data_IF_776499577514
#
_entry.id   IF_776499577514
#
_cell.length_a   1.000
_cell.length_b   1.000
_cell.length_c   1.000
_cell.angle_alpha   90.00
_cell.angle_beta   90.00
_cell.angle_gamma   90.00
#
_symmetry.space_group_name_H-M   'P 1'
#
loop_
_entity.id
_entity.type
_entity.pdbx_description
1 polymer ?
#
# COMPACT_ATOMS: atom_id res chain seq x y z
N UNK A 1 46.12 17.06 -22.98
CA UNK A 1 47.41 15.92 -23.64
C UNK A 1 46.69 15.15 -23.11
N UNK A 2 46.29 13.82 -24.16
CA UNK A 2 46.37 12.56 -23.40
C UNK A 2 47.32 11.68 -24.10
N UNK A 3 48.25 11.12 -23.30
CA UNK A 3 49.03 10.33 -23.37
C UNK A 3 48.81 8.91 -23.30
N UNK A 4 48.78 7.82 -25.00
CA UNK A 4 48.84 6.60 -24.65
C UNK A 4 49.69 5.99 -24.28
N UNK A 5 49.47 4.39 -24.37
CA UNK A 5 50.31 3.35 -24.49
C UNK A 5 51.25 2.75 -23.44
N UNK A 6 51.48 1.23 -23.11
CA UNK A 6 51.01 -0.08 -23.71
C UNK A 6 51.56 -0.49 -22.84
N UNK A 7 50.69 -2.10 -23.13
CA UNK A 7 51.09 -3.64 -22.71
C UNK A 7 52.11 -4.33 -22.75
N UNK A 8 53.14 -4.85 -21.85
CA UNK A 8 53.63 -6.03 -21.98
C UNK A 8 53.61 -6.51 -20.76
N UNK A 9 53.68 -8.16 -20.76
CA UNK A 9 53.54 -9.50 -21.36
C UNK A 9 55.43 -9.77 -21.46
N UNK A 10 55.04 -11.35 -20.65
CA UNK A 10 56.23 -12.03 -20.49
C UNK A 10 56.76 -12.95 -18.95
N UNK A 11 56.12 -14.01 -18.85
CA UNK A 11 56.18 -15.02 -18.56
C UNK A 11 57.78 -15.65 -17.55
N UNK A 12 58.03 -16.13 -16.83
CA UNK A 12 58.86 -17.38 -16.87
C UNK A 12 60.09 -17.84 -15.32
N UNK A 13 59.61 -19.06 -15.03
CA UNK A 13 61.00 -19.51 -13.72
C UNK A 13 60.39 -19.73 -12.16
N UNK A 14 59.85 -20.87 -12.13
CA UNK A 14 60.55 -22.17 -11.97
C UNK A 14 61.07 -22.63 -10.41
N UNK A 15 60.64 -22.95 -9.41
CA UNK A 15 61.67 -23.84 -8.31
C UNK A 15 60.82 -24.94 -7.71
N UNK A 16 61.49 -26.16 -7.39
CA UNK A 16 61.38 -27.28 -7.62
C UNK A 16 61.20 -28.04 -5.96
N UNK A 17 60.60 -29.35 -5.67
CA UNK A 17 60.43 -29.95 -4.33
C UNK A 17 60.27 -31.34 -4.83
N UNK A 18 60.96 -32.44 -4.62
CA UNK A 18 60.73 -33.83 -4.93
C UNK A 18 60.01 -34.57 -3.36
N UNK A 19 59.05 -35.48 -3.16
CA UNK A 19 59.17 -36.64 -1.88
C UNK A 19 58.65 -37.87 -3.19
N UNK A 20 58.85 -39.07 -2.71
CA UNK A 20 58.82 -40.14 -3.60
C UNK A 20 57.58 -41.36 -2.68
N UNK A 21 56.65 -41.94 -3.18
CA UNK A 21 56.40 -43.06 -2.52
C UNK A 21 55.49 -43.98 -3.64
N UNK A 22 56.35 -45.22 -3.46
CA UNK A 22 55.66 -46.33 -4.50
C UNK A 22 54.38 -47.07 -3.54
N UNK A 23 53.96 -48.06 -4.89
CA UNK A 23 52.68 -48.87 -4.46
C UNK A 23 51.86 -49.20 -5.59
N UNK A 24 52.00 -50.09 -6.07
CA UNK A 24 51.66 -50.68 -7.64
C UNK A 24 50.60 -51.96 -7.26
N UNK A 25 49.99 -51.79 -7.46
CA UNK A 25 48.78 -52.89 -7.80
C UNK A 25 47.99 -52.81 -8.94
N UNK A 26 48.24 -54.38 -9.92
CA UNK A 26 47.77 -54.43 -11.23
C UNK A 26 46.07 -55.01 -10.76
N UNK A 27 45.11 -54.57 -12.08
CA UNK A 27 44.20 -55.83 -12.75
C UNK A 27 43.64 -54.75 -12.99
N UNK A 28 43.38 -55.02 -14.68
CA UNK A 28 41.95 -54.36 -16.07
C UNK A 28 41.32 -55.50 -15.39
N UNK A 29 40.38 -54.75 -15.75
CA UNK A 29 38.67 -55.37 -16.95
C UNK A 29 37.47 -54.89 -16.31
N UNK A 30 36.70 -54.21 -17.18
CA UNK A 30 35.80 -53.59 -17.18
C UNK A 30 35.15 -52.56 -18.25
N UNK A 31 35.62 -52.70 -19.37
CA UNK A 31 35.04 -51.89 -20.56
C UNK A 31 33.07 -51.62 -20.10
N UNK A 32 32.45 -50.52 -20.05
CA UNK A 32 31.73 -50.60 -20.71
C UNK A 32 31.20 -48.87 -21.00
N UNK A 33 31.04 -48.21 -21.94
CA UNK A 33 30.92 -46.87 -21.92
C UNK A 33 29.99 -45.99 -21.10
N UNK A 34 30.00 -45.46 -20.04
CA UNK A 34 28.62 -44.77 -19.33
C UNK A 34 28.14 -43.76 -20.47
N UNK A 35 27.31 -44.00 -20.93
CA UNK A 35 26.22 -43.00 -21.23
C UNK A 35 26.10 -41.94 -20.83
N UNK A 36 25.96 -40.40 -21.33
CA UNK A 36 26.03 -39.65 -20.63
C UNK A 36 24.42 -39.61 -19.91
N UNK A 37 24.32 -39.63 -18.36
CA UNK A 37 22.96 -39.75 -18.15
C UNK A 37 21.91 -38.22 -18.30
N UNK A 38 20.91 -38.16 -18.83
CA UNK A 38 20.62 -37.65 -19.33
C UNK A 38 19.88 -36.32 -18.50
N UNK A 39 20.22 -34.83 -18.79
CA UNK A 39 19.41 -33.48 -18.29
C UNK A 39 18.05 -33.80 -17.76
N UNK A 40 17.29 -33.45 -16.86
CA UNK A 40 16.41 -32.97 -16.26
C UNK A 40 14.99 -33.47 -17.68
N UNK A 41 14.75 -33.58 -18.50
CA UNK A 41 13.51 -33.59 -19.29
C UNK A 41 12.81 -32.67 -18.70
N UNK A 42 13.05 -31.48 -19.14
CA UNK A 42 11.59 -30.63 -18.75
C UNK A 42 10.11 -30.73 -19.31
N UNK A 43 9.16 -30.30 -18.64
CA UNK A 43 8.15 -31.50 -18.79
C UNK A 43 7.78 -31.13 -20.29
N UNK A 44 7.62 -32.95 -20.46
CA UNK A 44 6.88 -33.87 -21.72
C UNK A 44 6.34 -32.91 -22.25
N UNK A 45 5.88 -32.50 -24.01
CA UNK A 45 5.22 -31.49 -24.77
C UNK A 45 3.48 -32.21 -24.21
N UNK A 46 3.39 -33.50 -23.95
CA UNK A 46 2.05 -33.86 -24.12
C UNK A 46 1.53 -33.25 -22.44
N UNK A 47 2.58 -33.02 -21.50
CA UNK A 47 2.31 -32.44 -19.80
C UNK A 47 1.73 -31.19 -20.34
N UNK A 48 2.68 -30.28 -21.09
CA UNK A 48 2.34 -29.13 -21.39
C UNK A 48 1.32 -28.49 -21.83
N UNK A 49 0.55 -29.84 -22.97
CA UNK A 49 -0.38 -29.31 -23.52
C UNK A 49 -1.47 -29.77 -22.49
N UNK A 50 -1.48 -30.95 -21.83
CA UNK A 50 -2.42 -31.40 -20.98
C UNK A 50 -2.69 -30.22 -19.71
N UNK A 51 -1.50 -29.42 -19.18
CA UNK A 51 -1.35 -28.29 -18.09
C UNK A 51 -2.38 -27.14 -19.15
N UNK A 52 -2.00 -26.75 -20.35
CA UNK A 52 -2.99 -25.82 -21.05
C UNK A 52 -4.41 -25.67 -21.46
N UNK A 53 -4.81 -27.64 -20.87
CA UNK A 53 -5.91 -27.10 -21.35
C UNK A 53 -6.48 -27.57 -20.51
N UNK A 54 -6.12 -27.86 -19.14
CA UNK A 54 -6.94 -27.60 -17.65
C UNK A 54 -6.85 -26.31 -17.29
N UNK A 55 -5.78 -25.31 -17.86
CA UNK A 55 -5.72 -24.15 -17.00
C UNK A 55 -7.11 -23.39 -18.35
N UNK A 56 -7.17 -23.42 -19.46
CA UNK A 56 -8.19 -23.17 -20.52
C UNK A 56 -9.79 -23.25 -19.95
N UNK A 57 -9.68 -24.61 -19.49
CA UNK A 57 -10.99 -25.11 -18.57
C UNK A 57 -11.24 -24.28 -17.47
N UNK A 58 -10.24 -24.39 -16.62
CA UNK A 58 -9.89 -23.66 -15.06
C UNK A 58 -10.55 -21.99 -15.37
N UNK A 59 -10.19 -21.56 -16.10
CA UNK A 59 -10.40 -19.63 -15.86
C UNK A 59 -11.94 -19.88 -16.58
N UNK A 60 -11.83 -20.53 -17.76
CA UNK A 60 -13.48 -20.53 -18.61
C UNK A 60 -14.56 -21.02 -17.32
N UNK A 61 -14.59 -21.85 -16.49
CA UNK A 61 -15.56 -22.14 -15.32
C UNK A 61 -14.67 -21.49 -13.92
N UNK A 62 -14.22 -20.72 -14.20
CA UNK A 62 -13.56 -19.69 -12.85
C UNK A 62 -15.19 -18.85 -12.22
N UNK A 63 -15.95 -19.35 -10.72
CA UNK A 63 -16.47 -18.35 -10.37
C UNK A 63 -16.38 -17.33 -10.05
N UNK A 64 -17.10 -16.34 -9.89
CA UNK A 64 -17.15 -14.82 -9.83
C UNK A 64 -17.00 -14.54 -8.86
N UNK A 65 -16.17 -13.54 -8.56
CA UNK A 65 -15.79 -12.94 -6.94
C UNK A 65 -16.68 -13.29 -5.80
N UNK A 66 -17.71 -12.08 -6.94
CA UNK A 66 -19.15 -12.62 -5.67
C UNK A 66 -19.42 -14.08 -5.00
N UNK A 67 -19.67 -15.04 -6.51
CA UNK A 67 -19.82 -16.45 -5.59
C UNK A 67 -18.82 -16.79 -4.60
N UNK A 68 -17.51 -16.53 -4.63
CA UNK A 68 -16.38 -16.95 -3.56
C UNK A 68 -16.90 -16.46 -2.64
N UNK A 69 -17.24 -14.76 -2.35
CA UNK A 69 -17.47 -14.18 -1.21
C UNK A 69 -18.68 -14.44 -0.45
N UNK A 70 -19.63 -15.20 -0.90
CA UNK A 70 -21.39 -15.65 -0.65
C UNK A 70 -20.61 -17.35 -0.22
N UNK A 71 -19.91 -17.69 -0.82
CA UNK A 71 -19.42 -19.08 -0.37
C UNK A 71 -18.22 -19.10 0.91
N UNK A 72 -18.04 -17.84 1.12
CA UNK A 72 -17.44 -17.36 2.56
C UNK A 72 -16.13 -17.93 1.94
N UNK A 73 -15.28 -18.44 1.41
CA UNK A 73 -14.07 -18.26 0.43
C UNK A 73 -13.20 -17.60 0.51
N UNK A 74 -13.77 -16.29 0.54
CA UNK A 74 -12.95 -14.93 0.44
C UNK A 74 -13.48 -14.21 1.46
N UNK A 75 -12.64 -13.95 2.31
CA UNK A 75 -12.92 -13.08 3.48
C UNK A 75 -13.23 -11.47 3.29
N UNK A 76 -14.29 -10.79 3.51
CA UNK A 76 -14.28 -9.29 3.84
C UNK A 76 -12.87 -8.65 4.35
N UNK A 77 -12.06 -7.82 3.63
CA UNK A 77 -10.76 -7.64 4.01
C UNK A 77 -10.85 -6.00 4.57
N UNK A 78 -10.02 -5.55 4.99
CA UNK A 78 -10.23 -4.08 5.92
C UNK A 78 -9.57 -3.43 4.43
N UNK A 79 -8.67 -3.62 3.93
CA UNK A 79 -7.76 -3.23 2.82
C UNK A 79 -9.08 -3.29 1.60
N UNK A 80 -8.94 -2.40 0.76
CA UNK A 80 -9.70 -2.79 -0.49
C UNK A 80 -10.91 -2.62 -0.28
N UNK A 81 -11.55 -2.89 0.42
CA UNK A 81 -13.01 -2.82 0.99
C UNK A 81 -13.71 -1.32 0.80
N UNK A 82 -14.93 -1.44 0.32
CA UNK A 82 -15.80 0.27 -0.19
C UNK A 82 -16.16 0.42 1.65
N UNK A 83 -15.63 2.34 1.26
CA UNK A 83 -15.54 2.70 2.84
C UNK A 83 -16.90 2.50 3.56
N UNK A 84 -18.14 2.45 3.05
CA UNK A 84 -19.54 2.37 3.40
C UNK A 84 -19.68 1.11 4.17
N UNK A 85 -19.28 0.01 3.35
CA UNK A 85 -19.42 -1.46 3.79
C UNK A 85 -18.71 -1.46 5.05
N UNK A 86 -17.45 -1.10 5.00
CA UNK A 86 -16.52 -0.91 6.19
C UNK A 86 -17.24 -0.57 7.27
N UNK A 87 -17.43 0.96 7.18
CA UNK A 87 -18.33 1.39 8.19
C UNK A 87 -19.23 1.04 8.75
N UNK A 88 -19.90 0.73 7.92
CA UNK A 88 -21.53 0.03 7.97
C UNK A 88 -21.19 -1.41 9.03
N UNK A 89 -20.50 -2.50 8.37
CA UNK A 89 -19.90 -3.64 9.42
C UNK A 89 -19.44 -2.90 10.38
N UNK A 90 -18.35 -2.00 11.10
CA UNK A 90 -18.04 -1.42 12.17
C UNK A 90 -19.16 -1.01 12.70
N UNK A 91 -20.18 -0.40 12.27
CA UNK A 91 -21.21 0.21 12.96
C UNK A 91 -20.96 1.47 13.72
N UNK A 92 -19.84 2.37 12.70
CA UNK A 92 -19.24 3.62 12.88
C UNK A 92 -18.85 3.93 11.72
N UNK A 93 -19.03 5.48 11.46
CA UNK A 93 -19.05 6.37 10.33
C UNK A 93 -17.41 6.20 9.60
N UNK A 94 -16.40 6.41 10.93
CA UNK A 94 -14.71 6.66 10.43
C UNK A 94 -14.00 5.42 10.79
N UNK A 95 -13.73 4.42 9.71
CA UNK A 95 -12.94 3.15 9.85
C UNK A 95 -12.31 3.26 11.30
N UNK A 96 -11.57 1.94 11.91
CA UNK A 96 -11.51 1.74 13.25
C UNK A 96 -9.75 2.02 12.95
N UNK A 97 -9.48 0.96 11.93
CA UNK A 97 -8.19 1.25 11.24
C UNK A 97 -7.74 2.56 11.36
N UNK A 98 -8.02 3.53 10.93
CA UNK A 98 -7.88 5.03 10.25
C UNK A 98 -7.46 5.91 11.83
N UNK A 99 -8.48 5.50 12.76
CA UNK A 99 -8.48 6.28 14.23
C UNK A 99 -7.40 5.61 14.86
N UNK A 100 -7.10 4.17 14.62
CA UNK A 100 -5.86 3.72 15.76
C UNK A 100 -4.67 4.26 15.16
N UNK A 101 -4.35 4.07 13.38
CA UNK A 101 -3.11 4.95 12.26
C UNK A 101 -2.79 6.52 13.38
N UNK A 102 -4.47 7.44 13.41
CA UNK A 102 -4.11 8.80 13.85
C UNK A 102 -3.43 8.60 15.10
N UNK A 103 -4.16 8.09 15.64
CA UNK A 103 -3.71 8.72 17.10
C UNK A 103 -2.43 7.92 17.86
N UNK A 104 -2.10 6.79 17.13
CA UNK A 104 -0.94 6.34 17.21
C UNK A 104 0.22 7.50 16.48
N UNK A 105 0.10 8.00 15.87
CA UNK A 105 1.08 9.04 14.65
C UNK A 105 0.85 10.40 15.87
N UNK A 106 -0.85 10.95 16.64
CA UNK A 106 -0.67 11.87 17.69
C UNK A 106 -0.13 11.73 18.40
N UNK A 107 0.76 10.18 19.04
CA UNK A 107 0.98 9.72 20.27
C UNK A 107 2.82 10.28 20.20
N UNK A 108 3.34 9.87 19.06
CA UNK A 108 4.83 9.92 18.80
C UNK A 108 5.26 10.30 17.31
N UNK A 109 4.26 10.18 16.82
CA UNK A 109 4.54 11.07 15.54
C UNK A 109 4.82 12.37 14.72
N UNK A 110 4.42 13.29 15.90
CA UNK A 110 4.28 14.97 15.39
C UNK A 110 5.45 15.80 15.46
N UNK A 111 6.03 15.51 15.96
CA UNK A 111 7.72 15.98 15.76
C UNK A 111 8.68 15.57 15.04
N UNK A 112 8.06 14.13 14.25
CA UNK A 112 9.29 13.69 13.39
C UNK A 112 9.79 14.32 12.11
N UNK A 113 10.38 14.20 11.93
CA UNK A 113 10.68 15.36 10.88
C UNK A 113 10.44 14.11 9.13
N UNK A 114 9.29 15.15 8.05
CA UNK A 114 8.67 14.48 7.08
C UNK A 114 7.93 13.80 7.28
N UNK A 115 7.31 13.23 8.65
CA UNK A 115 5.86 12.79 9.01
C UNK A 115 4.83 12.86 7.36
N UNK A 116 4.55 11.59 7.35
CA UNK A 116 3.94 11.60 5.78
C UNK A 116 4.17 11.64 4.75
N UNK A 117 5.38 12.56 4.66
CA UNK A 117 5.93 12.58 3.58
C UNK A 117 7.46 11.08 3.07
N UNK A 118 8.03 11.08 4.46
CA UNK A 118 9.10 9.94 4.24
C UNK A 118 8.19 8.35 4.26
N UNK A 119 8.79 7.59 3.70
CA UNK A 119 8.39 6.18 3.12
C UNK A 119 8.86 5.53 4.11
N UNK A 120 8.06 4.77 5.14
CA UNK A 120 8.23 3.47 5.93
C UNK A 120 8.99 2.01 5.43
N UNK A 121 8.95 1.33 5.43
CA UNK A 121 9.35 -0.26 5.27
C UNK A 121 8.44 -0.96 4.80
N UNK A 122 8.05 -0.91 3.48
CA UNK A 122 7.03 -1.30 2.47
C UNK A 122 6.83 -2.88 2.59
N UNK A 123 7.98 -3.42 3.15
CA UNK A 123 7.91 -4.97 3.31
C UNK A 123 6.67 -4.82 4.94
N UNK A 124 7.17 -4.26 6.12
CA UNK A 124 6.17 -3.79 7.06
C UNK A 124 5.38 -3.22 7.21
N UNK A 125 5.06 -2.62 6.09
CA UNK A 125 3.90 -1.89 5.67
C UNK A 125 2.81 -2.86 4.81
N UNK A 126 2.92 -3.80 4.55
CA UNK A 126 2.83 -5.38 3.84
C UNK A 126 2.01 -5.86 4.82
N UNK A 127 3.12 -6.29 6.11
CA UNK A 127 2.87 -7.24 7.13
C UNK A 127 1.74 -6.49 8.07
N UNK A 128 1.75 -4.98 8.19
CA UNK A 128 1.10 -4.85 8.62
C UNK A 128 -0.55 -4.70 7.99
N UNK A 129 -0.48 -4.43 6.75
CA UNK A 129 -1.64 -4.62 6.48
C UNK A 129 -2.56 -5.80 6.35
N UNK A 130 -1.39 -7.18 6.28
CA UNK A 130 -1.92 -8.25 6.59
C UNK A 130 -2.38 -8.56 8.01
N UNK A 131 -1.87 -7.86 8.88
CA UNK A 131 -2.53 -8.36 10.06
C UNK A 131 -3.87 -7.96 10.65
N UNK A 132 -3.99 -6.55 10.05
CA UNK A 132 -5.28 -6.23 9.56
C UNK A 132 -6.50 -6.82 9.26
N UNK A 133 -6.00 -7.44 8.23
CA UNK A 133 -6.87 -7.76 7.18
C UNK A 133 -7.40 -9.12 7.78
N UNK A 134 -6.33 -9.58 8.69
CA UNK A 134 -6.61 -11.06 9.35
C UNK A 134 -7.46 -11.14 10.62
N UNK A 135 -7.43 -9.46 11.16
CA UNK A 135 -8.42 -9.27 12.81
C UNK A 135 -9.80 -9.37 12.43
N UNK A 136 -10.07 -9.03 11.22
CA UNK A 136 -11.53 -8.64 11.00
C UNK A 136 -11.73 -9.85 9.75
N UNK A 137 -11.07 -11.12 9.54
CA UNK A 137 -11.57 -12.26 8.49
C UNK A 137 -12.98 -12.73 8.71
N UNK A 138 -14.15 -11.91 9.31
CA UNK A 138 -15.17 -12.68 9.42
C UNK A 138 -16.12 -13.31 8.56
N UNK A 139 -15.92 -14.58 8.42
CA UNK A 139 -17.15 -14.89 6.70
C UNK A 139 -18.49 -14.42 6.98
N UNK A 140 -19.41 -14.67 5.94
CA UNK A 140 -20.77 -13.90 5.59
C UNK A 140 -21.76 -14.61 6.58
N UNK A 141 -20.97 -15.76 7.26
CA UNK A 141 -22.07 -16.69 7.83
C UNK A 141 -21.95 -16.49 9.48
N UNK A 142 -20.46 -15.67 9.26
CA UNK A 142 -19.89 -15.55 11.29
C UNK A 142 -19.59 -16.61 11.67
N UNK A 143 -18.68 -17.28 11.21
CA UNK A 143 -17.97 -18.49 11.45
C UNK A 143 -15.97 -18.90 11.23
N UNK A 144 -15.92 -18.67 12.40
CA UNK A 144 -14.09 -19.04 11.94
C UNK A 144 -13.70 -19.98 11.17
N UNK A 145 -13.45 -20.06 10.43
CA UNK A 145 -12.51 -21.42 9.89
C UNK A 145 -10.92 -21.23 10.53
N UNK A 146 -10.96 -21.51 11.41
CA UNK A 146 -9.41 -22.11 11.88
C UNK A 146 -8.23 -21.01 11.64
N UNK A 147 -6.92 -21.87 13.08
CA UNK A 147 -7.31 -23.25 13.75
C UNK A 147 -8.31 -23.07 15.09
N UNK A 148 -8.17 -24.14 15.34
CA UNK A 148 -9.28 -24.76 16.39
C UNK A 148 -8.89 -24.17 18.05
N UNK A 149 -8.07 -23.16 18.13
CA UNK A 149 -7.89 -22.98 19.48
C UNK A 149 -8.31 -20.80 18.87
N UNK A 150 -9.15 -20.41 20.25
CA UNK A 150 -9.52 -19.13 20.27
C UNK A 150 -7.80 -18.45 20.91
N UNK A 151 -7.12 -18.52 20.13
CA UNK A 151 -5.75 -17.60 20.63
C UNK A 151 -5.92 -16.76 20.40
N UNK A 152 -6.35 -16.06 21.75
CA UNK A 152 -6.85 -14.31 21.89
C UNK A 152 -6.13 -13.62 20.97
N UNK A 153 -7.49 -13.11 19.93
CA UNK A 153 -7.45 -11.91 19.25
C UNK A 153 -6.91 -10.83 19.26
N UNK A 154 -5.48 -11.02 19.31
CA UNK A 154 -4.62 -10.17 19.90
C UNK A 154 -5.03 -8.95 18.87
N UNK A 155 -5.73 -8.08 19.19
CA UNK A 155 -6.46 -6.63 18.73
C UNK A 155 -5.53 -5.90 18.36
N UNK A 156 -5.37 -5.67 17.24
CA UNK A 156 -4.14 -5.20 16.21
C UNK A 156 -3.99 -4.14 17.64
N UNK A 157 -2.51 -3.76 17.63
CA UNK A 157 -2.20 -2.75 18.89
C UNK A 157 -0.36 -2.06 18.21
N UNK A 158 -0.62 -0.74 17.59
CA UNK A 158 0.02 -0.12 16.98
C UNK A 158 1.11 0.32 18.16
N UNK A 159 1.18 0.13 19.19
CA UNK A 159 2.15 0.25 20.30
C UNK A 159 3.52 -0.89 20.56
N UNK A 160 2.65 -2.05 19.66
CA UNK A 160 4.28 -3.42 19.63
C UNK A 160 5.16 -2.27 18.70
N UNK A 161 6.10 -3.17 19.70
CA UNK A 161 7.89 -3.02 18.84
C UNK A 161 7.84 -2.97 17.27
N UNK A 162 6.90 -4.28 16.91
CA UNK A 162 6.83 -4.56 16.00
C UNK A 162 6.46 -3.17 14.59
N UNK A 163 5.55 -2.46 15.33
CA UNK A 163 5.20 -1.24 14.55
C UNK A 163 5.85 0.59 15.29
N UNK A 164 7.00 0.03 15.40
CA UNK A 164 7.76 1.18 16.38
C UNK A 164 8.17 2.36 15.04
N UNK A 165 8.45 1.71 13.92
CA UNK A 165 8.94 3.15 13.03
C UNK A 165 7.22 3.84 12.63
N UNK A 166 7.34 5.01 12.90
CA UNK A 166 5.83 5.93 12.69
C UNK A 166 5.69 5.63 10.80
N UNK A 167 6.58 5.99 9.78
CA UNK A 167 6.74 6.21 8.88
C UNK A 167 5.77 4.53 8.14
N UNK A 168 5.99 3.30 9.16
CA UNK A 168 5.01 2.42 8.78
C UNK A 168 3.81 2.70 9.19
N UNK A 169 3.36 3.21 10.03
CA UNK A 169 1.98 3.59 10.86
C UNK A 169 1.70 4.52 9.50
N UNK A 170 2.25 5.47 8.98
CA UNK A 170 1.83 6.41 8.02
C UNK A 170 1.82 6.30 6.66
N UNK A 171 2.53 5.02 5.93
CA UNK A 171 2.39 4.19 5.29
C UNK A 171 1.01 3.48 5.08
N UNK A 172 0.86 2.88 6.05
CA UNK A 172 -0.05 2.00 5.94
C UNK A 172 -1.66 2.65 5.73
N UNK A 173 -1.78 3.80 6.58
CA UNK A 173 -2.74 4.61 6.60
C UNK A 173 -3.06 5.45 5.17
N UNK A 174 -1.58 5.78 4.22
CA UNK A 174 -1.99 6.36 2.93
C UNK A 174 -2.01 5.22 2.36
N UNK A 175 -1.70 3.95 2.01
CA UNK A 175 -1.98 3.04 1.55
C UNK A 175 -3.66 2.65 1.47
N UNK A 176 -4.42 2.57 2.89
CA UNK A 176 -5.17 2.38 3.07
C UNK A 176 -6.42 3.44 2.28
N UNK A 177 -6.78 4.44 1.91
CA UNK A 177 -6.72 5.34 1.22
C UNK A 177 -6.80 5.43 -0.23
N UNK A 178 -5.17 4.80 -0.68
CA UNK A 178 -5.09 4.43 -2.10
C UNK A 178 -5.96 2.92 -2.59
N UNK A 179 -5.88 2.35 -1.21
CA UNK A 179 -6.28 1.02 -1.87
C UNK A 179 -8.24 1.02 -2.01
N UNK A 180 -8.30 1.50 -1.33
CA UNK A 180 -10.15 1.96 -1.44
C UNK A 180 -10.74 1.88 -2.75
N UNK A 181 -11.79 1.61 -3.21
CA UNK A 181 -12.08 1.02 -4.59
C UNK A 181 -12.42 2.24 -5.49
N UNK A 182 -13.21 3.24 -4.41
CA UNK A 182 -13.44 4.89 -4.61
C UNK A 182 -12.56 5.32 -4.09
N UNK A 183 -11.87 6.89 -4.11
CA UNK A 183 -11.26 7.74 -3.20
C UNK A 183 -12.11 8.25 -2.31
N UNK A 184 -11.90 8.71 -1.63
CA UNK A 184 -12.22 9.21 -0.24
C UNK A 184 -12.82 10.30 -0.83
N UNK A 185 -12.65 11.11 -1.79
CA UNK A 185 -13.84 12.46 -2.44
C UNK A 185 -14.02 11.22 -3.73
N UNK A 186 -15.72 10.65 -3.99
CA UNK A 186 -16.22 10.01 -5.12
C UNK A 186 -15.48 10.56 -6.10
N UNK A 187 -15.71 9.71 -6.81
CA UNK A 187 -15.20 10.14 -8.50
C UNK A 187 -16.46 11.07 -8.93
N UNK A 188 -17.32 11.31 -8.69
CA UNK A 188 -18.21 11.69 -9.12
C UNK A 188 -18.42 13.22 -8.74
N UNK A 189 -17.60 13.55 -7.91
CA UNK A 189 -17.52 14.94 -7.07
C UNK A 189 -15.69 15.45 -7.55
N UNK A 190 -15.17 14.69 -8.17
CA UNK A 190 -13.71 15.02 -8.41
C UNK A 190 -13.78 15.88 -9.13
N UNK A 191 -14.42 16.23 -10.76
CA UNK A 191 -14.95 17.36 -11.83
C UNK A 191 -14.61 18.86 -10.67
N UNK A 192 -15.70 18.52 -9.93
CA UNK A 192 -16.55 19.80 -9.16
C UNK A 192 -15.44 20.28 -8.46
N UNK A 193 -15.13 19.10 -7.74
CA UNK A 193 -13.59 19.91 -6.34
C UNK A 193 -12.63 20.21 -7.69
N UNK A 194 -12.35 19.98 -9.10
CA UNK A 194 -11.00 20.45 -9.22
C UNK A 194 -11.70 21.97 -10.09
N UNK A 195 -13.18 22.27 -10.26
CA UNK A 195 -13.68 23.37 -10.69
C UNK A 195 -13.77 24.30 -10.14
N UNK A 196 -14.14 23.97 -8.30
CA UNK A 196 -14.28 24.74 -6.95
C UNK A 196 -12.72 25.78 -7.02
N UNK A 197 -11.28 24.67 -7.51
CA UNK A 197 -10.29 25.58 -6.87
C UNK A 197 -10.39 26.29 -7.84
N UNK A 198 -10.76 26.13 -9.61
CA UNK A 198 -10.51 27.24 -10.29
C UNK A 198 -11.07 28.48 -10.20
N UNK A 199 -12.39 28.45 -9.43
CA UNK A 199 -12.86 29.79 -9.22
C UNK A 199 -11.88 30.90 -9.15
N UNK A 200 -12.19 32.31 -9.23
CA UNK A 200 -11.14 33.39 -8.96
C UNK A 200 -11.38 34.20 -8.36
N UNK A 201 -12.32 34.08 -7.63
CA UNK A 201 -12.32 34.97 -5.98
C UNK A 201 -12.37 33.70 -4.57
N UNK A 202 -10.91 34.15 -3.72
CA UNK A 202 -10.92 32.93 -2.88
C UNK A 202 -11.74 32.38 -2.03
N UNK A 203 -13.12 33.45 -1.83
CA UNK A 203 -13.88 32.90 -0.64
C UNK A 203 -15.07 32.47 -1.40
N UNK A 204 -14.92 32.42 -2.46
CA UNK A 204 -16.22 31.34 -3.38
C UNK A 204 -15.58 30.26 -4.01
N UNK A 205 -14.01 30.17 -3.63
CA UNK A 205 -13.73 29.28 -3.81
C UNK A 205 -13.78 27.91 -2.55
N UNK A 206 -13.61 28.68 -1.43
CA UNK A 206 -13.42 28.19 -0.12
C UNK A 206 -15.92 27.82 0.41
N UNK A 207 -16.16 28.25 -0.06
CA UNK A 207 -17.61 28.51 -0.12
C UNK A 207 -18.10 26.94 -1.08
N UNK A 208 -17.66 26.92 -2.13
CA UNK A 208 -18.13 26.20 -2.98
C UNK A 208 -17.42 24.43 -3.01
N UNK A 209 -16.60 24.54 -1.85
CA UNK A 209 -15.35 23.42 -1.08
C UNK A 209 -16.36 22.64 -0.34
N UNK A 210 -16.99 24.34 0.45
CA UNK A 210 -17.65 23.66 1.63
C UNK A 210 -19.06 23.11 1.45
N UNK A 211 -19.32 23.40 0.56
CA UNK A 211 -20.85 22.71 -0.53
C UNK A 211 -20.62 21.73 -0.64
N UNK A 212 -19.55 21.00 -1.50
CA UNK A 212 -19.32 19.72 -1.89
C UNK A 212 -19.02 18.56 -1.24
N UNK A 213 -18.78 19.60 0.28
CA UNK A 213 -17.99 18.53 1.32
C UNK A 213 -19.25 18.32 2.63
N UNK A 214 -20.79 19.28 2.23
CA UNK A 214 -21.48 18.93 2.66
C UNK A 214 -22.33 17.94 2.01
N UNK A 215 -22.31 17.94 0.77
CA UNK A 215 -22.56 17.07 -0.06
C UNK A 215 -22.21 15.60 -0.48
N UNK A 216 -21.19 15.13 0.64
CA UNK A 216 -20.61 13.87 0.57
C UNK A 216 -21.35 13.06 1.45
N UNK A 217 -21.56 11.83 1.25
CA UNK A 217 -21.69 10.66 2.17
C UNK A 217 -21.55 10.73 3.53
N UNK A 218 -22.27 10.20 4.64
CA UNK A 218 -21.67 10.34 6.08
C UNK A 218 -19.96 9.85 5.98
N UNK A 219 -20.14 8.31 6.01
CA UNK A 219 -18.57 7.95 5.98
C UNK A 219 -17.43 8.58 5.47
N UNK A 220 -17.98 9.21 4.09
CA UNK A 220 -16.59 10.09 3.24
C UNK A 220 -16.46 11.04 4.25
N UNK A 221 -17.71 12.26 4.72
CA UNK A 221 -17.38 13.16 5.08
C UNK A 221 -16.87 12.69 6.46
N UNK A 222 -17.32 12.29 7.47
CA UNK A 222 -16.55 11.98 8.85
C UNK A 222 -15.19 11.40 8.60
N UNK A 223 -14.81 10.31 7.81
CA UNK A 223 -13.43 9.95 7.82
C UNK A 223 -12.75 11.22 7.08
N UNK A 224 -13.24 11.95 5.99
CA UNK A 224 -12.28 13.54 5.86
C UNK A 224 -12.37 14.43 7.24
N UNK A 225 -13.11 14.12 7.40
CA UNK A 225 -13.29 15.67 8.71
C UNK A 225 -12.08 14.99 9.39
N UNK A 226 -12.48 13.78 9.58
CA UNK A 226 -11.08 12.94 11.03
C UNK A 226 -9.69 13.08 10.81
N UNK A 227 -9.95 12.91 9.66
CA UNK A 227 -8.21 13.00 8.63
C UNK A 227 -7.72 14.31 8.72
N UNK A 228 -8.82 15.50 7.93
CA UNK A 228 -7.94 16.70 8.30
C UNK A 228 -7.68 17.64 9.58
N UNK A 229 -8.58 17.00 10.71
CA UNK A 229 -8.22 17.29 11.92
C UNK A 229 -7.27 16.94 12.47
N UNK A 230 -6.79 15.87 12.21
CA UNK A 230 -5.37 15.52 12.42
C UNK A 230 -4.54 15.99 11.54
N UNK A 231 -4.21 16.06 9.98
CA UNK A 231 -3.36 16.86 9.84
C UNK A 231 -3.42 18.41 10.11
N UNK A 232 -3.96 18.84 10.71
CA UNK A 232 -3.98 20.09 11.29
C UNK A 232 -3.19 20.44 12.20
N UNK A 233 -3.31 19.23 12.84
CA UNK A 233 -2.14 19.10 14.25
C UNK A 233 -0.78 18.71 13.86
N UNK A 234 -0.59 18.43 12.94
CA UNK A 234 0.53 18.09 11.95
C UNK A 234 1.07 19.05 11.52
N UNK A 235 0.41 20.38 11.51
CA UNK A 235 0.63 21.23 10.72
C UNK A 235 1.23 22.31 12.09
N UNK A 236 0.29 22.22 13.24
CA UNK A 236 0.81 23.08 14.29
C UNK A 236 2.38 22.74 14.76
N UNK A 237 2.47 21.34 14.26
CA UNK A 237 4.40 21.06 14.64
C UNK A 237 4.83 21.56 13.77
N UNK A 238 4.71 22.30 12.56
CA UNK A 238 5.50 22.39 11.33
C UNK A 238 7.11 22.84 11.74
N UNK A 239 7.23 23.06 12.69
CA UNK A 239 8.64 23.85 13.09
C UNK A 239 9.59 22.77 13.02
N UNK A 240 8.96 21.50 13.78
CA UNK A 240 10.03 20.51 14.47
C UNK A 240 9.56 19.63 12.95
N UNK A 241 8.54 19.26 12.39
CA UNK A 241 8.33 18.05 11.83
C UNK A 241 8.56 18.46 10.23
N UNK A 242 8.43 19.66 10.17
CA UNK A 242 8.78 20.45 8.82
C UNK A 242 8.06 20.09 7.50
N UNK A 243 6.61 19.65 8.11
CA UNK A 243 5.04 19.39 7.14
C UNK A 243 4.28 20.68 6.99
N UNK A 244 4.15 21.34 5.88
CA UNK A 244 4.03 22.37 5.52
C UNK A 244 2.42 22.13 4.72
N UNK A 245 1.62 22.92 5.01
CA UNK A 245 0.48 23.31 3.95
C UNK A 245 0.85 22.35 2.85
N UNK A 246 1.40 22.99 2.36
CA UNK A 246 1.82 22.55 0.55
C UNK A 246 2.52 20.87 0.48
N UNK A 247 3.42 20.68 1.67
CA UNK A 247 3.75 19.27 1.84
C UNK A 247 2.59 18.48 1.88
N UNK A 248 1.62 19.01 2.72
CA UNK A 248 0.72 17.83 2.98
C UNK A 248 -0.40 18.04 1.67
N UNK A 249 -0.49 18.60 1.33
CA UNK A 249 -1.08 19.02 -0.06
C UNK A 249 -0.29 18.05 -0.84
N UNK A 250 0.43 18.11 -1.36
CA UNK A 250 1.38 17.06 -2.55
C UNK A 250 1.48 15.94 -2.13
N UNK A 251 1.18 15.20 -0.53
CA UNK A 251 1.01 13.86 0.12
C UNK A 251 -0.73 13.34 -0.59
N UNK A 252 -1.31 13.92 -0.08
CA UNK A 252 -2.87 13.95 0.50
C UNK A 252 -3.30 14.15 -0.70
N UNK A 253 -3.36 15.17 -1.71
CA UNK A 253 -3.96 15.11 -2.86
C UNK A 253 -4.37 14.12 -3.85
N UNK A 254 -3.53 13.15 -4.12
CA UNK A 254 -3.07 11.71 -5.31
C UNK A 254 -4.05 10.90 -4.15
N UNK A 255 -3.99 10.99 -2.77
CA UNK A 255 -4.35 10.17 -1.83
C UNK A 255 -5.51 9.99 -1.63
N UNK A 256 -6.31 11.59 -1.36
CA UNK A 256 -7.68 11.74 -1.32
C UNK A 256 -8.61 12.27 -2.90
N UNK A 257 -8.15 12.27 -3.45
CA UNK A 257 -8.79 12.76 -4.92
C UNK A 257 -7.66 11.92 -5.99
N UNK A 258 -8.84 11.35 -6.90
CA UNK A 258 -8.36 10.88 -8.05
C UNK A 258 -9.29 10.92 -9.20
N UNK A 259 -8.81 10.88 -10.68
CA UNK A 259 -10.25 11.03 -11.56
C UNK A 259 -10.40 9.66 -11.95
N UNK A 260 -11.83 9.30 -12.40
CA UNK A 260 -11.65 7.68 -12.30
C UNK A 260 -11.05 7.49 -14.17
N UNK A 261 -10.65 7.82 -14.83
CA UNK A 261 -10.31 7.98 -16.28
C UNK A 261 -8.91 8.68 -16.01
N UNK A 262 -8.00 8.43 -16.18
CA UNK A 262 -6.44 9.11 -17.08
C UNK A 262 -6.54 9.42 -18.29
N UNK A 263 -7.07 11.06 -17.91
CA UNK A 263 -7.27 11.70 -19.10
C UNK A 263 -5.81 12.48 -19.62
N UNK A 264 -5.12 12.97 -20.83
CA UNK A 264 -3.75 13.46 -21.31
C UNK A 264 -3.85 14.64 -20.58
N UNK A 265 -4.73 15.57 -19.65
CA UNK A 265 -4.18 16.50 -18.95
C UNK A 265 -3.73 16.42 -17.39
N UNK A 266 -2.78 15.30 -17.05
CA UNK A 266 -2.78 14.68 -16.06
C UNK A 266 -1.90 15.70 -14.95
N UNK A 267 -1.29 16.56 -15.54
CA UNK A 267 -0.22 17.66 -14.61
C UNK A 267 -0.84 18.39 -14.04
N UNK A 268 -1.76 18.85 -14.87
CA UNK A 268 -2.88 19.79 -14.32
C UNK A 268 -3.74 19.71 -13.26
N UNK A 269 -4.23 18.58 -12.97
CA UNK A 269 -5.22 18.03 -12.36
C UNK A 269 -4.51 18.03 -11.29
N UNK A 270 -3.51 17.34 -11.24
CA UNK A 270 -2.60 16.85 -9.97
C UNK A 270 -2.26 18.93 -9.53
N UNK A 271 -1.81 19.68 -9.18
CA UNK A 271 -1.81 20.68 -8.71
C UNK A 271 -3.15 21.05 -8.63
N UNK A 272 -4.18 20.90 -9.10
CA UNK A 272 -5.23 21.24 -8.72
C UNK A 272 -6.17 20.44 -7.32
N UNK A 273 -5.54 19.11 -7.55
CA UNK A 273 -5.77 18.21 -6.28
C UNK A 273 -5.49 18.56 -5.21
N UNK A 274 -3.97 18.85 -5.49
CA UNK A 274 -3.33 19.66 -4.08
C UNK A 274 -3.84 20.84 -3.61
N UNK A 275 -4.16 21.22 -4.11
CA UNK A 275 -4.84 22.69 -3.66
C UNK A 275 -5.78 22.81 -3.44
N UNK A 276 -6.66 21.81 -3.74
CA UNK A 276 -7.93 21.66 -2.73
C UNK A 276 -7.54 21.17 -1.48
N UNK A 277 -6.69 19.78 -1.48
CA UNK A 277 -6.65 19.50 -0.19
C UNK A 277 -5.83 20.71 1.07
N UNK A 278 -5.26 21.83 0.31
CA UNK A 278 -4.43 22.64 1.16
C UNK A 278 -5.68 23.96 1.52
N UNK A 279 -6.69 24.28 0.63
CA UNK A 279 -7.43 24.90 0.91
C UNK A 279 -8.71 24.39 2.14
N UNK A 280 -8.77 23.19 1.92
CA UNK A 280 -9.20 21.96 3.01
C UNK A 280 -8.92 22.10 4.68
N UNK A 281 -7.94 22.24 4.55
CA UNK A 281 -6.92 22.61 5.59
C UNK A 281 -6.77 23.77 6.16
N UNK A 282 -6.82 24.68 5.20
CA UNK A 282 -6.78 26.59 5.42
C UNK A 282 -7.89 26.66 5.99
N UNK A 283 -8.85 26.10 5.65
CA UNK A 283 -10.56 26.78 6.36
C UNK A 283 -11.10 25.24 7.00
N UNK A 284 -10.44 24.73 7.33
CA UNK A 284 -11.08 23.55 7.93
C UNK A 284 -12.06 24.11 9.03
N UNK A 285 -11.78 24.69 10.30
CA UNK A 285 -13.09 25.31 10.82
C UNK A 285 -14.07 25.55 10.15
N UNK A 286 -14.03 26.26 9.06
CA UNK A 286 -15.38 26.92 8.24
C UNK A 286 -16.28 26.15 7.73
N UNK A 287 -15.42 25.20 7.18
CA UNK A 287 -15.49 24.27 6.36
C UNK A 287 -16.03 22.57 7.01
N UNK A 288 -15.94 22.91 8.78
CA UNK A 288 -15.91 21.36 9.11
C UNK A 288 -16.28 22.20 10.38
N UNK A 289 -17.74 23.10 10.75
CA UNK A 289 -18.09 23.29 12.02
C UNK A 289 -18.02 22.91 13.01
N UNK A 290 -17.64 22.68 14.32
CA UNK A 290 -18.20 21.88 15.33
C UNK A 290 -19.54 21.54 15.45
N UNK A 291 -20.48 20.84 15.57
CA UNK A 291 -21.76 20.75 15.71
C UNK A 291 -21.70 20.93 17.07
N UNK A 292 -22.73 22.71 17.19
CA UNK A 292 -22.50 22.92 18.00
C UNK A 292 -22.72 24.74 18.51
N UNK A 293 -22.57 25.57 17.51
CA UNK A 293 -23.02 26.83 17.73
C UNK A 293 -24.10 27.77 16.74
N UNK A 294 -25.49 27.16 17.32
CA UNK A 294 -25.95 28.17 16.29
C UNK A 294 -27.11 28.22 17.47
#
# INVERSE_FOLDING_TARGET
VPALVRRTGGRLALGSGKGVGNGAGRLSDCFSPFAPQGSPSGPDSADKKRVKSKLRRFIVKRPPLQSLQEKGLIRDQVFGCRLDALCQRESDTVPRFVRLCIEAVEKRGLDVDGIYRVSGNLAVIQKLRFAVDRERAVTSDGRYVFPEQPCQEERLNLADPEWDDVHVVTGALKLFFRELPEPLVPFSLFDAFVAAVKLPAYDERVQRLAELVQGLPPPNHATLRYLLAHLCKVMEHADTNRMTRQNIGIVFGPTLLRPEKELASMAVDMVHQNQAVELLLSNFHHIFPASGTS
#
